data_IF_587055155542
#
_entry.id   IF_587055155542
#
_cell.length_a   1.000
_cell.length_b   1.000
_cell.length_c   1.000
_cell.angle_alpha   90.00
_cell.angle_beta   90.00
_cell.angle_gamma   90.00
#
_symmetry.space_group_name_H-M   'P 1'
#
loop_
_entity.id
_entity.type
_entity.pdbx_description
1 polymer ?
#
# COMPACT_ATOMS: atom_id res chain seq x y z
N UNK A 1 2.19 20.63 -2.31
CA UNK A 1 1.95 19.13 -2.64
C UNK A 1 1.22 18.19 -1.52
N UNK A 2 0.14 18.10 -2.10
CA UNK A 2 -0.50 16.92 -1.15
C UNK A 2 -0.13 15.95 -0.70
N UNK A 3 -0.49 16.15 0.99
CA UNK A 3 0.32 15.36 1.71
C UNK A 3 -0.98 14.27 2.00
N UNK A 4 -0.73 13.16 2.02
CA UNK A 4 -1.81 11.96 2.22
C UNK A 4 -2.32 12.02 3.54
N UNK A 5 -3.05 11.80 4.64
CA UNK A 5 -2.89 11.64 5.66
C UNK A 5 -4.29 10.22 5.48
N UNK A 6 -3.91 9.38 6.50
CA UNK A 6 -4.42 8.21 6.81
C UNK A 6 -4.66 8.31 8.32
N UNK A 7 -5.82 9.07 9.22
CA UNK A 7 -6.06 8.87 10.20
C UNK A 7 -6.91 7.24 11.42
N UNK A 8 -7.35 6.39 9.68
CA UNK A 8 -7.99 5.39 9.98
C UNK A 8 -6.68 4.22 10.17
N UNK A 9 -6.41 3.75 11.50
CA UNK A 9 -6.24 2.63 12.15
C UNK A 9 -6.15 1.62 11.05
N UNK A 10 -5.27 0.69 9.84
CA UNK A 10 -5.50 0.00 9.05
C UNK A 10 -5.76 -1.84 10.26
N UNK A 11 -5.34 -1.86 11.56
CA UNK A 11 -5.49 -3.13 12.08
C UNK A 11 -6.52 -3.43 12.92
N UNK A 12 -7.18 -2.10 13.85
CA UNK A 12 -8.00 -1.99 14.45
C UNK A 12 -9.10 -1.40 13.97
N UNK A 13 -9.40 -0.80 12.48
CA UNK A 13 -10.39 -0.17 11.89
C UNK A 13 -11.18 1.06 12.36
N UNK A 14 -10.15 1.89 13.70
CA UNK A 14 -10.92 2.96 14.49
C UNK A 14 -9.87 4.24 13.78
N UNK A 15 -10.71 4.89 14.33
CA UNK A 15 -10.03 6.69 13.93
C UNK A 15 -9.35 7.10 14.89
N UNK A 16 -8.08 7.70 14.73
CA UNK A 16 -7.36 8.13 15.44
C UNK A 16 -7.24 9.51 15.58
N UNK A 17 -8.12 9.91 16.76
CA UNK A 17 -8.69 11.65 16.59
C UNK A 17 -6.70 12.58 17.04
N UNK A 18 -6.04 11.52 18.20
CA UNK A 18 -4.86 12.43 18.81
C UNK A 18 -4.15 12.45 17.79
N UNK A 19 -3.45 12.84 16.69
CA UNK A 19 -2.63 12.73 15.68
C UNK A 19 -1.18 12.79 16.54
N UNK A 20 -1.29 13.95 17.74
CA UNK A 20 -0.17 14.18 18.12
C UNK A 20 0.50 13.06 18.99
N UNK A 21 -0.19 12.34 19.57
CA UNK A 21 0.47 11.10 21.00
C UNK A 21 0.26 10.07 20.42
N UNK A 22 -0.04 9.82 19.28
CA UNK A 22 -0.20 8.85 18.57
C UNK A 22 0.73 8.21 17.58
N UNK A 23 1.06 6.64 17.49
CA UNK A 23 2.23 6.28 16.62
C UNK A 23 1.72 6.36 15.21
N UNK A 24 2.52 6.84 14.02
CA UNK A 24 2.41 6.69 12.89
C UNK A 24 3.82 6.13 11.72
N UNK A 25 3.80 6.02 10.94
CA UNK A 25 4.69 5.66 9.55
C UNK A 25 4.33 6.88 9.22
N UNK A 26 5.59 6.78 8.01
CA UNK A 26 5.78 7.97 6.82
C UNK A 26 5.93 6.74 5.53
N UNK A 27 5.12 6.23 4.42
CA UNK A 27 5.56 5.82 3.45
C UNK A 27 6.02 6.54 2.65
N UNK A 28 6.51 6.14 1.55
CA UNK A 28 6.52 6.78 -0.18
C UNK A 28 8.06 8.43 -0.21
N UNK A 29 8.07 8.71 -1.02
CA UNK A 29 8.94 9.96 -0.82
C UNK A 29 8.51 10.98 -1.62
N UNK A 30 8.64 12.26 -1.42
CA UNK A 30 8.49 13.67 -2.03
C UNK A 30 6.38 13.50 -2.20
N UNK A 31 6.28 13.38 -3.49
CA UNK A 31 4.38 13.98 -3.76
C UNK A 31 3.69 12.82 -3.39
N UNK A 32 4.16 11.66 -3.19
CA UNK A 32 3.91 10.46 -3.03
C UNK A 32 3.70 10.23 -1.53
N UNK A 33 4.08 10.74 -0.58
CA UNK A 33 4.38 10.54 1.34
C UNK A 33 3.25 10.43 1.73
N UNK A 34 2.69 9.32 2.28
CA UNK A 34 1.90 8.65 3.26
C UNK A 34 1.97 8.84 4.33
N UNK A 35 1.43 9.74 5.48
CA UNK A 35 1.33 9.35 6.67
C UNK A 35 0.01 8.58 7.24
N UNK A 36 0.34 7.52 7.77
CA UNK A 36 -0.62 6.37 8.80
C UNK A 36 -0.17 6.57 9.81
N UNK A 37 -1.34 7.04 10.70
CA UNK A 37 -1.50 7.15 12.44
C UNK A 37 -2.42 5.68 12.95
N UNK A 38 -2.03 5.21 13.55
CA UNK A 38 -2.15 4.22 14.42
C UNK A 38 -2.51 4.36 16.21
N UNK A 39 -3.66 3.18 16.42
CA UNK A 39 -4.36 3.30 17.73
C UNK A 39 -2.94 3.20 18.90
N UNK A 40 -2.37 2.00 18.96
CA UNK A 40 -1.27 1.81 19.30
C UNK A 40 -0.02 1.47 18.88
N UNK A 41 1.25 1.09 19.69
CA UNK A 41 2.11 1.11 18.83
C UNK A 41 2.26 -0.16 18.53
N UNK A 42 1.58 -1.70 19.22
CA UNK A 42 1.39 -2.88 18.90
C UNK A 42 0.33 -2.99 18.07
N UNK A 43 -0.65 -1.92 17.26
CA UNK A 43 -0.82 -2.16 15.88
C UNK A 43 0.37 -1.60 14.75
N UNK A 44 0.65 0.07 14.95
CA UNK A 44 1.86 0.29 14.50
C UNK A 44 2.87 -1.19 13.60
N UNK A 45 3.03 -2.30 14.98
CA UNK A 45 4.31 -3.40 14.18
C UNK A 45 3.41 -4.33 14.04
N UNK A 46 2.62 -4.36 14.21
CA UNK A 46 1.80 -5.34 13.23
C UNK A 46 1.36 -5.43 11.88
N UNK A 47 1.53 -4.11 11.47
CA UNK A 47 1.16 -3.21 10.44
C UNK A 47 2.20 -3.53 9.76
N UNK A 48 3.63 -3.34 10.85
CA UNK A 48 4.72 -3.41 9.29
C UNK A 48 5.35 -5.00 9.32
N UNK A 49 5.26 -5.91 10.50
CA UNK A 49 5.26 -7.18 10.67
C UNK A 49 4.67 -7.64 9.53
N UNK A 50 3.26 -7.21 9.24
CA UNK A 50 2.33 -7.86 8.22
C UNK A 50 3.02 -7.73 6.47
N UNK A 51 3.20 -9.41 6.25
CA UNK A 51 4.19 -8.88 4.78
C UNK A 51 3.45 -8.42 3.88
N UNK A 52 3.88 -7.21 3.74
CA UNK A 52 3.80 -6.70 1.90
C UNK A 52 3.41 -7.94 0.89
N UNK A 53 2.40 -8.76 0.85
CA UNK A 53 2.39 -9.11 -0.01
C UNK A 53 2.53 -8.15 -1.23
N UNK A 54 3.52 -8.05 -2.00
CA UNK A 54 4.29 -6.69 -3.03
C UNK A 54 2.97 -8.07 -4.09
N UNK A 55 1.80 -7.76 -4.63
CA UNK A 55 0.94 -7.88 -6.20
C UNK A 55 1.93 -7.69 -7.00
N UNK A 56 2.73 -6.23 -6.89
CA UNK A 56 3.58 -5.97 -7.83
C UNK A 56 4.91 -6.52 -7.62
N UNK A 57 5.77 -7.48 -7.12
CA UNK A 57 6.62 -8.39 -7.04
C UNK A 57 6.62 -9.67 -7.70
N UNK A 58 7.16 -9.90 -8.60
CA UNK A 58 7.16 -10.92 -9.50
C UNK A 58 6.07 -11.52 -9.88
N UNK A 59 5.35 -10.49 -10.28
CA UNK A 59 4.38 -11.21 -11.33
C UNK A 59 4.69 -11.29 -12.85
N UNK A 60 6.14 -12.23 -13.25
CA UNK A 60 6.86 -12.04 -14.52
C UNK A 60 5.32 -12.80 -15.51
N UNK A 61 4.49 -11.74 -15.44
CA UNK A 61 3.59 -11.32 -16.61
C UNK A 61 4.54 -11.34 -17.79
N UNK A 62 5.05 -12.91 -18.24
CA UNK A 62 5.39 -13.22 -19.67
C UNK A 62 4.30 -12.57 -20.58
N UNK A 63 4.60 -11.27 -21.28
CA UNK A 63 3.82 -10.37 -22.08
C UNK A 63 4.16 -11.03 -23.10
N UNK A 64 4.62 -12.23 -23.42
CA UNK A 64 4.41 -13.05 -24.61
C UNK A 64 3.08 -13.42 -25.31
N UNK A 65 2.24 -12.37 -25.21
CA UNK A 65 1.15 -12.34 -26.03
C UNK A 65 1.14 -12.06 -27.17
N UNK A 66 2.02 -13.15 -27.72
CA UNK A 66 1.97 -13.49 -28.98
C UNK A 66 1.10 -13.22 -29.76
N UNK A 67 0.37 -11.93 -30.07
CA UNK A 67 -0.88 -12.15 -31.07
C UNK A 67 -0.48 -13.27 -32.29
N UNK A 68 -1.26 -14.32 -31.82
CA UNK A 68 -1.59 -15.28 -32.96
C UNK A 68 -2.55 -14.26 -33.96
N UNK A 69 -2.06 -13.16 -34.55
CA UNK A 69 -2.85 -13.12 -35.72
C UNK A 69 -3.84 -14.24 -36.25
N UNK A 70 -4.79 -14.08 -36.41
CA UNK A 70 -5.39 -15.02 -37.17
C UNK A 70 -5.51 -14.90 -38.64
N UNK A 71 -4.48 -16.21 -38.75
CA UNK A 71 -4.01 -15.92 -39.93
C UNK A 71 -5.35 -17.08 -40.81
N UNK A 72 -5.61 -15.90 -41.16
CA UNK A 72 -7.12 -16.41 -42.48
C UNK A 72 -6.42 -16.93 -43.87
N UNK A 73 -6.20 -17.80 -43.59
CA UNK A 73 -5.88 -19.02 -44.86
C UNK A 73 -7.20 -18.92 -45.62
N UNK A 74 -7.24 -17.84 -47.00
CA UNK A 74 -8.56 -17.59 -47.55
C UNK A 74 -8.72 -19.00 -48.32
#
# INVERSE_FOLDING_TARGET
MPHITCTLDPISMKDVHDLKHHPSIHEGVGEDQLTVYFEDEKNRAAYLATPTEHPCGDVGVDRSNTTREWIDNG
#
